data_IF_224500495293
#
_entry.id   IF_224500495293
#
_cell.length_a   1.000
_cell.length_b   1.000
_cell.length_c   1.000
_cell.angle_alpha   90.00
_cell.angle_beta   90.00
_cell.angle_gamma   90.00
#
_symmetry.space_group_name_H-M   'P 1'
#
loop_
_entity.id
_entity.type
_entity.pdbx_description
1 polymer ?
#
# COMPACT_ATOMS: atom_id res chain seq x y z
N UNK A 1 22.49 65.00 31.87
CA UNK A 1 21.94 65.08 30.71
C UNK A 1 22.15 62.97 30.88
N UNK A 2 20.78 62.12 30.37
CA UNK A 2 20.90 60.99 31.24
C UNK A 2 20.31 60.72 29.87
N UNK A 3 20.26 59.57 28.73
CA UNK A 3 19.83 59.13 27.58
C UNK A 3 19.33 58.17 27.85
N UNK A 4 17.87 58.48 28.39
CA UNK A 4 16.70 56.98 27.95
C UNK A 4 16.54 56.42 26.79
N UNK A 5 17.31 54.98 26.56
CA UNK A 5 17.24 54.15 25.63
C UNK A 5 16.22 53.20 25.80
N UNK A 6 14.69 53.50 25.12
CA UNK A 6 13.66 52.34 24.94
C UNK A 6 13.98 51.18 24.07
N UNK A 7 13.80 50.19 24.78
CA UNK A 7 13.75 48.98 23.90
C UNK A 7 12.33 48.65 22.93
N UNK A 8 13.36 49.42 21.46
CA UNK A 8 11.88 48.89 20.61
C UNK A 8 11.80 47.11 20.72
N UNK A 9 11.14 46.73 20.88
CA UNK A 9 10.81 45.44 21.05
C UNK A 9 9.85 45.05 19.73
N UNK A 10 10.85 44.40 18.68
CA UNK A 10 10.12 43.86 17.18
C UNK A 10 9.30 42.70 17.50
N UNK A 11 8.03 42.84 17.31
CA UNK A 11 7.14 41.57 17.79
C UNK A 11 6.99 41.12 16.33
N UNK A 12 7.94 39.74 15.87
CA UNK A 12 7.72 39.46 15.00
C UNK A 12 6.46 38.48 15.18
N UNK A 13 5.35 38.74 14.56
CA UNK A 13 4.00 37.81 13.68
C UNK A 13 4.68 36.99 12.94
N UNK A 14 5.08 35.93 13.32
CA UNK A 14 5.06 34.90 12.73
C UNK A 14 3.44 34.76 12.04
N UNK A 15 3.16 34.91 10.39
CA UNK A 15 2.04 34.50 9.41
C UNK A 15 2.14 32.80 9.93
N UNK A 16 0.87 32.27 10.01
CA UNK A 16 0.88 30.62 10.05
C UNK A 16 0.85 30.71 7.95
N UNK A 17 2.07 29.74 8.05
CA UNK A 17 2.01 29.02 6.85
C UNK A 17 1.43 28.41 6.15
N UNK A 18 0.04 28.91 6.01
CA UNK A 18 -0.85 28.12 5.85
C UNK A 18 -0.47 27.62 4.42
N UNK A 19 -0.56 26.16 4.22
CA UNK A 19 -0.10 25.57 2.77
C UNK A 19 -1.17 26.55 1.54
N UNK A 20 -0.17 26.97 1.08
CA UNK A 20 -0.03 28.18 -0.22
C UNK A 20 -1.05 27.90 -1.39
N UNK A 21 -2.13 27.75 -1.50
CA UNK A 21 -3.12 27.40 -2.23
C UNK A 21 -2.82 28.50 -3.81
N UNK A 22 -2.00 27.49 -4.38
CA UNK A 22 -1.22 27.47 -5.73
C UNK A 22 -1.77 26.83 -6.80
N UNK A 23 -0.99 26.79 -7.98
CA UNK A 23 -1.57 26.34 -8.76
C UNK A 23 -1.20 24.00 -8.71
N UNK A 24 0.03 24.04 -7.97
CA UNK A 24 0.65 23.02 -7.42
C UNK A 24 -0.44 22.20 -6.43
N UNK A 25 -0.78 23.21 -5.87
CA UNK A 25 -1.55 22.28 -4.54
C UNK A 25 -2.89 22.18 -5.07
N UNK A 26 -3.84 22.68 -5.51
CA UNK A 26 -4.78 22.25 -6.39
C UNK A 26 -4.79 21.29 -7.57
N UNK A 27 -4.05 21.25 -7.67
CA UNK A 27 -3.73 19.79 -8.74
C UNK A 27 -3.36 18.60 -7.76
N UNK A 28 -2.37 18.95 -6.77
CA UNK A 28 -2.67 17.63 -5.73
C UNK A 28 -3.78 17.07 -4.67
N UNK A 29 -4.66 18.41 -4.66
CA UNK A 29 -6.13 18.16 -4.11
C UNK A 29 -7.05 17.42 -4.80
N UNK A 30 -7.22 17.84 -6.63
CA UNK A 30 -7.83 17.40 -8.00
C UNK A 30 -7.45 15.70 -7.46
N UNK A 31 -6.06 15.38 -7.67
CA UNK A 31 -5.77 14.39 -7.25
C UNK A 31 -6.31 13.21 -6.76
N UNK A 32 -6.37 14.04 -5.52
CA UNK A 32 -6.76 13.15 -4.12
C UNK A 32 -7.67 12.40 -4.04
N UNK A 33 -8.44 13.11 -4.70
CA UNK A 33 -10.17 12.46 -5.02
C UNK A 33 -10.19 11.51 -5.87
N UNK A 34 -8.81 10.83 -6.17
CA UNK A 34 -8.49 9.30 -6.87
C UNK A 34 -9.01 8.10 -5.49
N UNK A 35 -8.24 8.93 -4.68
CA UNK A 35 -8.16 8.05 -3.45
C UNK A 35 -9.62 7.85 -2.64
N UNK A 36 -10.75 8.53 -2.65
CA UNK A 36 -11.58 7.97 -2.17
C UNK A 36 -11.87 6.27 -1.96
N UNK A 37 -12.02 6.25 -1.15
CA UNK A 37 -12.75 4.55 -0.35
C UNK A 37 -13.63 4.42 -1.05
N UNK A 38 -13.43 3.21 -2.00
CA UNK A 38 -14.67 2.49 -2.69
C UNK A 38 -14.14 1.33 -3.43
N UNK A 39 -14.99 0.09 -3.57
CA UNK A 39 -14.81 -0.93 -4.53
C UNK A 39 -15.01 -0.85 -5.33
N UNK A 40 -14.70 -0.51 -6.59
CA UNK A 40 -14.82 -0.32 -8.19
C UNK A 40 -15.02 -1.99 -9.00
N UNK A 41 -16.12 -1.95 -9.64
CA UNK A 41 -16.54 -3.70 -10.29
C UNK A 41 -15.40 -3.47 -12.02
N UNK A 42 -14.49 -4.00 -11.89
CA UNK A 42 -13.82 -2.96 -12.80
C UNK A 42 -14.14 -4.37 -14.49
N UNK A 43 -14.76 -5.48 -14.16
CA UNK A 43 -15.31 -6.38 -14.89
C UNK A 43 -16.42 -7.50 -14.56
N UNK A 44 -16.43 -8.19 -14.89
CA UNK A 44 -17.71 -9.32 -14.22
C UNK A 44 -16.52 -9.95 -13.45
N UNK A 45 -16.93 -10.29 -11.90
CA UNK A 45 -16.49 -10.99 -10.76
C UNK A 45 -15.45 -10.23 -10.55
N UNK A 46 -15.06 -9.30 -11.27
CA UNK A 46 -13.60 -8.70 -10.60
C UNK A 46 -14.03 -7.04 -10.02
N UNK A 47 -13.51 -6.88 -9.08
CA UNK A 47 -13.62 -5.60 -8.24
C UNK A 47 -12.10 -5.23 -7.44
N UNK A 48 -12.06 -4.27 -7.22
CA UNK A 48 -10.75 -3.56 -7.03
C UNK A 48 -11.27 -2.26 -5.92
N UNK A 49 -10.75 -2.62 -4.58
CA UNK A 49 -10.93 -1.47 -3.60
C UNK A 49 -9.68 -0.34 -3.56
N UNK A 50 -9.73 0.88 -3.79
CA UNK A 50 -9.17 2.07 -4.11
C UNK A 50 -9.46 2.58 -2.81
N UNK A 51 -8.06 3.39 -2.86
CA UNK A 51 -8.05 4.39 -1.73
C UNK A 51 -7.88 4.01 0.22
N UNK A 52 -8.10 2.53 0.16
CA UNK A 52 -7.97 1.93 1.44
C UNK A 52 -6.70 1.94 1.65
N UNK A 53 -5.70 1.54 0.99
CA UNK A 53 -4.46 1.56 1.18
C UNK A 53 -3.74 1.95 0.85
N UNK A 54 -2.24 2.67 0.34
CA UNK A 54 -1.48 2.75 -0.38
C UNK A 54 -1.69 2.62 -1.85
N UNK A 55 -1.46 1.12 -1.58
CA UNK A 55 -1.23 -0.25 -3.18
C UNK A 55 -3.05 -0.54 -3.03
N UNK A 56 -3.43 -0.72 -4.33
CA UNK A 56 -5.05 -0.66 -4.52
C UNK A 56 -5.20 -2.56 -4.27
N UNK A 57 -6.13 -3.04 -3.95
CA UNK A 57 -6.17 -4.56 -3.58
C UNK A 57 -7.26 -4.74 -4.67
N UNK A 58 -7.33 -6.12 -4.93
CA UNK A 58 -8.12 -6.69 -6.22
C UNK A 58 -8.96 -7.96 -5.39
N UNK A 59 -10.04 -7.78 -5.56
CA UNK A 59 -10.53 -9.82 -5.40
C UNK A 59 -11.11 -10.32 -6.85
N UNK A 60 -10.98 -11.84 -7.50
CA UNK A 60 -11.46 -11.94 -8.48
C UNK A 60 -12.12 -13.53 -8.10
N UNK A 61 -13.47 -13.25 -8.45
CA UNK A 61 -14.25 -14.23 -7.55
C UNK A 61 -14.54 -15.56 -8.67
N UNK A 62 -14.20 -16.85 -7.82
CA UNK A 62 -14.57 -18.09 -8.49
C UNK A 62 -15.55 -18.59 -8.52
N UNK A 63 -15.18 -20.00 -8.82
CA UNK A 63 -16.27 -20.48 -8.72
C UNK A 63 -17.11 -20.78 -7.24
N UNK A 64 -15.67 -21.65 -7.28
CA UNK A 64 -15.73 -22.09 -5.29
C UNK A 64 -14.73 -21.38 -4.62
N UNK A 65 -14.27 -20.31 -5.00
CA UNK A 65 -13.17 -19.42 -4.30
C UNK A 65 -13.15 -18.02 -4.30
N UNK A 66 -12.08 -16.89 -3.33
CA UNK A 66 -11.73 -15.78 -4.16
C UNK A 66 -10.18 -15.76 -3.99
N UNK A 67 -9.76 -15.18 -4.88
CA UNK A 67 -8.22 -14.82 -5.16
C UNK A 67 -8.29 -13.07 -5.10
N UNK A 68 -7.42 -12.76 -4.40
CA UNK A 68 -6.90 -11.98 -3.56
C UNK A 68 -5.36 -11.19 -4.80
N UNK A 69 -5.34 -10.21 -5.10
CA UNK A 69 -4.42 -9.33 -5.78
C UNK A 69 -3.84 -8.36 -4.91
N UNK A 70 -2.81 -8.64 -4.35
CA UNK A 70 -1.92 -7.73 -3.32
C UNK A 70 -2.97 -7.14 -1.89
N UNK A 71 -2.56 -6.55 -0.65
CA UNK A 71 -3.11 -7.00 0.47
C UNK A 71 -3.15 -6.08 1.51
N UNK A 72 -3.06 -4.74 0.21
CA UNK A 72 -2.59 -3.44 1.38
C UNK A 72 -1.24 -3.59 2.21
N UNK A 73 -1.21 -1.81 2.88
CA UNK A 73 0.19 -1.90 3.84
C UNK A 73 0.13 -2.64 4.91
N UNK A 74 -1.32 -2.83 6.07
CA UNK A 74 -1.39 -3.15 6.92
C UNK A 74 -2.66 -4.01 7.11
N UNK A 75 -2.79 -5.04 8.07
CA UNK A 75 -3.62 -5.68 9.06
C UNK A 75 -5.06 -5.25 8.69
N UNK A 76 -4.72 -3.62 9.25
CA UNK A 76 -6.33 -3.00 9.28
C UNK A 76 -6.57 -2.82 8.06
N UNK A 77 -5.73 -2.37 7.18
CA UNK A 77 -6.34 -1.89 5.32
C UNK A 77 -6.76 -2.99 5.16
N UNK A 78 -5.99 -4.05 5.21
CA UNK A 78 -6.65 -5.45 4.70
C UNK A 78 -8.09 -5.86 5.38
N UNK A 79 -8.24 -5.68 6.60
CA UNK A 79 -9.40 -6.01 7.90
C UNK A 79 -10.56 -4.96 6.26
N UNK A 80 -10.57 -3.58 6.49
CA UNK A 80 -11.31 -3.10 5.86
C UNK A 80 -11.65 -3.10 4.45
N UNK A 81 -11.26 -3.80 3.69
CA UNK A 81 -11.14 -4.15 2.57
C UNK A 81 -11.66 -5.64 2.32
N UNK A 82 -11.38 -6.44 3.40
CA UNK A 82 -12.62 -7.61 3.27
C UNK A 82 -13.28 -7.39 3.93
N UNK A 83 -13.48 -6.91 4.79
CA UNK A 83 -15.43 -6.28 4.92
C UNK A 83 -16.56 -5.90 3.86
N UNK A 84 -15.45 -4.77 2.98
CA UNK A 84 -16.16 -4.68 1.68
C UNK A 84 -16.71 -5.72 0.85
N UNK A 85 -15.22 -6.33 1.02
CA UNK A 85 -15.92 -7.74 -0.22
C UNK A 85 -16.58 -8.55 0.31
N UNK A 86 -16.67 -8.68 1.62
CA UNK A 86 -17.48 -9.82 2.28
C UNK A 86 -19.16 -9.38 1.83
N UNK A 87 -19.26 -8.21 1.24
CA UNK A 87 -20.76 -7.64 1.15
C UNK A 87 -20.84 -7.92 -0.29
N UNK A 88 -19.97 -8.52 -1.03
CA UNK A 88 -19.80 -9.26 -2.39
C UNK A 88 -19.74 -10.77 -2.35
N UNK A 89 -19.25 -11.56 -1.91
CA UNK A 89 -18.75 -12.82 -2.00
C UNK A 89 -18.74 -13.30 -0.58
N UNK A 90 -19.09 -14.74 -0.24
CA UNK A 90 -18.62 -15.40 1.41
C UNK A 90 -17.93 -16.29 1.06
N UNK A 91 -17.53 -16.55 -0.15
CA UNK A 91 -16.86 -17.29 -0.57
C UNK A 91 -15.22 -17.83 0.39
N UNK A 92 -14.88 -18.77 0.60
CA UNK A 92 -13.71 -18.34 1.04
C UNK A 92 -12.04 -18.17 0.13
N UNK A 93 -11.29 -17.59 0.69
CA UNK A 93 -9.90 -16.90 0.12
C UNK A 93 -9.42 -18.35 -0.48
N UNK A 94 -9.06 -18.36 -1.60
CA UNK A 94 -8.44 -19.81 -1.93
C UNK A 94 -6.63 -19.46 -2.22
N UNK A 95 -6.67 -17.72 -2.80
CA UNK A 95 -5.03 -17.85 -3.03
C UNK A 95 -5.22 -16.04 -2.74
N UNK A 96 -3.83 -15.45 -2.51
CA UNK A 96 -3.31 -14.20 -2.40
C UNK A 96 -2.24 -14.67 -3.75
N UNK A 97 -2.23 -13.48 -4.27
CA UNK A 97 -1.02 -12.99 -4.89
C UNK A 97 -0.10 -12.12 -5.52
N UNK A 98 0.94 -12.08 -4.94
CA UNK A 98 1.47 -10.72 -4.62
C UNK A 98 2.13 -10.30 -6.17
N UNK A 99 1.93 -8.80 -6.48
CA UNK A 99 2.32 -8.76 -7.46
C UNK A 99 3.92 -8.29 -7.15
N UNK A 100 4.15 -8.00 -5.99
CA UNK A 100 5.58 -7.53 -5.72
C UNK A 100 6.18 -7.85 -4.17
N UNK A 101 6.82 -7.59 -3.75
CA UNK A 101 7.38 -7.61 -1.53
C UNK A 101 6.97 -6.28 -1.91
N UNK A 102 7.02 -4.78 -2.19
CA UNK A 102 6.74 -3.71 -1.47
C UNK A 102 5.34 -4.29 -0.05
N UNK A 103 5.63 -3.17 0.76
CA UNK A 103 4.96 -3.51 1.50
C UNK A 103 3.41 -3.24 1.91
N UNK A 104 3.39 -2.10 1.28
CA UNK A 104 1.79 -1.75 1.01
C UNK A 104 1.19 -2.73 -0.09
N UNK A 105 1.88 -3.82 -0.42
CA UNK A 105 1.17 -4.53 -0.99
C UNK A 105 0.89 -6.25 -0.66
N UNK A 106 1.61 -6.21 0.22
CA UNK A 106 1.90 -7.60 1.38
C UNK A 106 1.73 -7.41 2.73
N UNK A 107 1.40 -6.42 3.11
CA UNK A 107 1.27 -5.90 4.77
C UNK A 107 -0.17 -6.15 5.16
N UNK A 108 -1.15 -6.46 4.78
CA UNK A 108 -2.14 -6.66 5.12
C UNK A 108 -2.81 -8.03 4.74
N UNK A 109 -1.86 -9.30 4.33
CA UNK A 109 -1.99 -10.47 4.22
C UNK A 109 -3.09 -11.39 4.90
N UNK A 110 -3.01 -11.32 6.12
CA UNK A 110 -3.50 -12.35 7.20
C UNK A 110 -4.91 -11.80 7.67
N UNK A 111 -5.44 -10.92 7.15
CA UNK A 111 -6.36 -10.15 7.04
C UNK A 111 -7.30 -10.78 5.97
N UNK A 112 -6.40 -11.71 5.25
CA UNK A 112 -7.32 -12.33 4.10
C UNK A 112 -7.81 -14.40 4.40
N UNK A 113 -6.92 -14.35 5.62
CA UNK A 113 -6.83 -15.77 6.27
C UNK A 113 -8.53 -15.87 6.67
N UNK A 114 -9.17 -17.11 6.00
CA UNK A 114 -10.07 -17.84 6.88
C UNK A 114 -9.62 -18.83 7.83
N UNK A 115 -10.55 -20.13 7.61
CA UNK A 115 -10.24 -21.23 8.15
C UNK A 115 -9.08 -21.97 7.97
N UNK A 116 -8.51 -21.79 6.45
CA UNK A 116 -7.56 -22.58 6.02
C UNK A 116 -7.05 -21.26 5.49
N UNK A 117 -5.38 -21.68 5.69
CA UNK A 117 -4.50 -20.81 4.99
C UNK A 117 -4.53 -20.85 3.45
N UNK A 118 -4.80 -19.57 2.54
CA UNK A 118 -4.18 -19.44 1.10
C UNK A 118 -3.64 -19.84 0.85
N UNK A 119 -3.15 -19.97 -0.55
CA UNK A 119 -2.33 -20.31 -1.81
C UNK A 119 -1.68 -19.07 -1.45
N UNK A 120 0.02 -18.71 -1.55
CA UNK A 120 0.16 -17.29 -1.63
C UNK A 120 1.22 -17.01 -2.82
N UNK A 121 1.04 -16.70 -3.77
CA UNK A 121 2.00 -16.66 -4.64
C UNK A 121 2.66 -15.37 -4.71
N UNK A 122 3.63 -15.99 -5.69
CA UNK A 122 4.77 -14.44 -5.57
C UNK A 122 5.60 -14.85 -6.98
N UNK A 123 6.32 -13.74 -7.36
CA UNK A 123 7.51 -14.15 -8.18
C UNK A 123 8.96 -15.31 -7.31
N UNK A 124 9.45 -16.36 -7.87
CA UNK A 124 10.59 -16.79 -7.34
C UNK A 124 11.73 -15.80 -6.70
N UNK A 125 12.13 -14.65 -7.18
CA UNK A 125 12.84 -13.48 -7.00
C UNK A 125 12.35 -12.84 -5.50
N UNK A 126 10.83 -13.32 -4.94
CA UNK A 126 10.38 -12.36 -3.61
C UNK A 126 11.16 -11.92 -2.80
N UNK A 127 10.87 -10.42 -2.45
CA UNK A 127 11.74 -9.62 -1.45
C UNK A 127 13.39 -9.30 -1.63
N UNK A 128 14.07 -9.90 -3.21
CA UNK A 128 15.24 -9.81 -3.78
C UNK A 128 15.78 -8.02 -3.24
N UNK A 129 15.23 -7.08 -3.88
CA UNK A 129 15.26 -5.72 -3.98
C UNK A 129 15.72 -5.45 -2.25
N UNK A 130 15.02 -5.91 -1.06
CA UNK A 130 15.28 -5.65 0.56
C UNK A 130 16.75 -6.60 0.45
N UNK A 131 17.20 -7.63 0.07
CA UNK A 131 18.40 -8.54 0.54
C UNK A 131 19.90 -7.37 0.65
N UNK A 132 20.47 -7.16 -0.58
CA UNK A 132 21.56 -5.81 -0.35
C UNK A 132 21.33 -5.07 0.69
N UNK A 133 20.39 -3.93 1.21
CA UNK A 133 20.11 -3.02 2.24
C UNK A 133 20.47 -3.75 3.12
N UNK A 134 19.92 -5.08 3.69
CA UNK A 134 19.77 -5.52 5.13
C UNK A 134 21.41 -6.42 5.17
N UNK A 135 22.06 -6.69 3.93
CA UNK A 135 23.01 -7.35 4.26
C UNK A 135 24.26 -6.16 3.92
N UNK A 136 24.32 -4.84 3.80
CA UNK A 136 24.93 -4.06 4.32
C UNK A 136 24.52 -3.62 5.09
N UNK A 137 23.65 -3.48 6.16
CA UNK A 137 23.32 -2.56 7.21
C UNK A 137 22.20 -1.30 7.12
N UNK A 138 22.20 -1.50 5.48
CA UNK A 138 21.79 0.06 5.40
C UNK A 138 20.45 0.70 5.52
N UNK A 139 20.47 1.75 6.63
CA UNK A 139 18.90 2.48 7.31
C UNK A 139 18.82 3.83 6.65
N UNK A 140 19.41 4.03 5.93
CA UNK A 140 19.22 5.18 5.24
C UNK A 140 17.86 5.73 4.44
N UNK A 141 17.87 4.66 3.85
CA UNK A 141 16.17 4.46 3.13
C UNK A 141 14.84 4.89 4.07
N UNK A 142 15.15 4.85 5.19
CA UNK A 142 14.07 4.90 6.26
C UNK A 142 13.98 6.90 6.22
N UNK A 143 14.93 7.19 6.11
CA UNK A 143 14.97 8.70 6.49
C UNK A 143 14.48 9.00 5.48
N UNK A 144 14.97 8.62 4.11
CA UNK A 144 14.46 8.86 2.49
C UNK A 144 12.92 8.88 2.81
N UNK A 145 12.78 7.34 2.77
CA UNK A 145 11.66 7.12 2.80
C UNK A 145 10.51 8.09 3.85
N UNK A 146 10.50 8.48 5.03
CA UNK A 146 9.49 9.38 5.73
C UNK A 146 9.76 10.33 4.83
N UNK A 147 10.81 11.24 4.70
CA UNK A 147 10.65 12.39 3.76
C UNK A 147 9.74 12.60 2.20
N UNK A 148 10.41 11.53 1.62
CA UNK A 148 9.21 11.64 0.60
C UNK A 148 7.85 11.05 0.89
N UNK A 149 7.29 10.44 1.88
CA UNK A 149 5.88 10.27 2.18
C UNK A 149 5.64 11.41 3.23
N UNK A 150 6.33 12.36 3.42
CA UNK A 150 5.66 13.54 4.35
C UNK A 150 5.72 13.28 5.48
N UNK A 151 6.00 12.63 6.22
CA UNK A 151 5.59 11.66 7.74
C UNK A 151 5.76 12.41 8.83
N UNK A 152 6.60 13.67 8.07
CA UNK A 152 6.96 14.75 9.76
C UNK A 152 6.71 16.10 9.23
N UNK A 153 5.23 16.16 7.95
CA UNK A 153 4.93 17.42 8.11
C UNK A 153 3.34 17.10 8.64
N UNK A 154 3.20 18.79 9.18
CA UNK A 154 1.75 18.58 9.84
C UNK A 154 0.28 18.06 8.31
N UNK A 155 -0.49 17.49 9.33
CA UNK A 155 -1.59 16.94 8.61
C UNK A 155 -2.55 17.13 7.37
N UNK A 156 -2.62 19.27 7.18
CA UNK A 156 -2.78 20.18 7.10
C UNK A 156 -1.65 20.36 5.87
N UNK A 157 -0.77 20.21 5.88
CA UNK A 157 0.00 20.38 4.98
C UNK A 157 0.49 19.29 4.21
N UNK A 158 -0.17 18.06 3.63
CA UNK A 158 -0.28 16.58 3.59
C UNK A 158 -1.42 16.02 2.41
N UNK A 159 -1.42 16.98 1.51
CA UNK A 159 -2.71 16.73 0.49
C UNK A 159 -2.63 14.81 0.13
N UNK A 160 -1.74 14.50 -0.29
CA UNK A 160 -1.14 12.98 -0.85
C UNK A 160 -0.15 12.79 -1.20
N UNK A 161 0.45 11.18 -1.31
CA UNK A 161 1.83 10.96 -2.08
C UNK A 161 2.11 10.68 -2.89
N UNK A 162 1.72 11.37 -4.45
CA UNK A 162 1.48 11.24 -5.30
C UNK A 162 0.88 10.47 -6.04
N UNK A 163 0.85 8.92 -5.63
CA UNK A 163 0.26 7.70 -6.35
C UNK A 163 -0.71 7.26 -4.87
N UNK A 164 -1.11 7.39 -4.21
CA UNK A 164 -1.37 7.05 -2.61
C UNK A 164 -2.07 7.94 -1.69
N UNK A 165 -3.15 7.92 -1.11
CA UNK A 165 -4.17 8.54 -0.22
C UNK A 165 -2.52 9.02 1.02
N UNK A 166 -3.09 10.16 1.23
CA UNK A 166 -1.63 10.51 2.72
C UNK A 166 -2.58 9.66 4.04
N UNK A 167 -1.91 9.17 4.37
CA UNK A 167 -1.39 8.27 5.52
C UNK A 167 -1.02 8.65 6.56
N UNK A 168 -0.96 8.50 7.89
CA UNK A 168 -0.07 8.60 9.30
C UNK A 168 -0.97 7.47 9.63
N UNK A 169 0.46 6.43 9.39
CA UNK A 169 0.79 5.08 10.22
C UNK A 169 0.96 5.46 11.78
N UNK A 170 0.01 4.46 12.22
CA UNK A 170 -0.13 4.58 13.61
C UNK A 170 1.44 4.42 14.37
N UNK A 171 2.49 4.96 15.13
CA UNK A 171 3.60 4.63 15.65
C UNK A 171 3.04 3.08 16.74
N UNK A 172 4.16 2.06 16.31
CA UNK A 172 4.12 0.76 16.62
C UNK A 172 3.24 -0.30 16.12
N UNK A 173 2.10 0.38 15.62
CA UNK A 173 1.41 -0.92 14.94
C UNK A 173 2.13 -1.89 13.67
N UNK A 174 2.28 -2.88 13.64
CA UNK A 174 2.77 -3.62 12.93
C UNK A 174 2.73 -3.17 11.22
N UNK A 175 3.60 -2.33 10.87
CA UNK A 175 3.10 -1.41 9.48
C UNK A 175 3.97 -2.83 8.65
N UNK A 176 4.78 -3.45 9.77
CA UNK A 176 5.46 -4.62 8.73
C UNK A 176 5.45 -6.24 9.02
N UNK A 177 4.10 -6.19 9.49
CA UNK A 177 4.06 -7.42 9.96
C UNK A 177 3.88 -8.27 9.56
N UNK A 178 5.09 -9.43 8.84
CA UNK A 178 5.20 -10.19 8.15
C UNK A 178 5.42 -11.24 8.98
N UNK A 179 4.09 -11.84 9.01
CA UNK A 179 4.38 -13.25 10.90
C UNK A 179 4.89 -14.32 9.19
N UNK A 180 5.39 -15.54 9.88
CA UNK A 180 6.06 -16.47 9.27
C UNK A 180 4.59 -16.77 8.40
N UNK A 181 3.52 -17.27 8.22
CA UNK A 181 2.37 -17.49 7.59
C UNK A 181 1.72 -16.74 6.53
N UNK A 182 2.21 -15.76 6.74
CA UNK A 182 2.39 -14.94 5.74
C UNK A 182 3.09 -14.65 4.33
N UNK A 183 3.89 -15.36 4.55
CA UNK A 183 5.46 -15.82 4.02
C UNK A 183 5.12 -16.05 2.09
N UNK A 184 4.85 -16.55 0.98
CA UNK A 184 5.04 -16.88 -0.01
C UNK A 184 4.71 -18.43 -0.03
N UNK A 185 4.17 -18.86 -0.63
CA UNK A 185 4.35 -20.49 -0.31
C UNK A 185 4.08 -21.60 -1.86
N UNK A 186 4.27 -20.41 -3.13
CA UNK A 186 4.02 -20.98 -4.57
C UNK A 186 4.74 -19.68 -4.92
N UNK A 187 5.51 -20.18 -6.41
CA UNK A 187 6.12 -19.12 -6.77
C UNK A 187 6.07 -19.22 -8.72
N UNK A 188 5.97 -18.58 -8.97
CA UNK A 188 6.21 -18.16 -10.85
C UNK A 188 7.75 -18.31 -10.92
N UNK A 189 8.44 -19.31 -11.49
CA UNK A 189 9.39 -19.43 -12.40
C UNK A 189 9.24 -19.41 -13.49
N UNK A 190 10.34 -18.63 -14.18
CA UNK A 190 10.34 -18.31 -15.11
C UNK A 190 9.33 -16.93 -15.94
N UNK A 191 8.66 -17.13 -17.09
CA UNK A 191 8.68 -15.55 -17.76
C UNK A 191 7.10 -15.47 -17.53
N UNK A 192 6.20 -17.03 -17.50
CA UNK A 192 4.85 -16.83 -17.52
C UNK A 192 4.03 -18.28 -16.83
N UNK A 193 2.87 -18.12 -16.23
CA UNK A 193 2.98 -20.21 -16.32
C UNK A 193 0.92 -19.53 -15.55
N UNK A 194 0.43 -20.52 -16.33
CA UNK A 194 -1.12 -20.59 -15.95
C UNK A 194 -1.42 -21.40 -14.37
N UNK A 195 -2.17 -21.01 -13.68
CA UNK A 195 -2.44 -21.30 -12.71
C UNK A 195 -4.41 -21.34 -12.49
N UNK A 196 -4.55 -22.78 -11.70
CA UNK A 196 -5.88 -22.85 -11.89
C UNK A 196 -5.90 -22.81 -10.37
N UNK A 197 -6.53 -21.50 -9.80
CA UNK A 197 -7.37 -21.40 -8.58
C UNK A 197 -8.85 -20.98 -7.98
N UNK A 198 -9.76 -21.66 -7.49
CA UNK A 198 -11.09 -21.53 -7.14
C UNK A 198 -11.95 -21.77 -8.39
N UNK A 199 -11.62 -21.89 -9.36
CA UNK A 199 -12.15 -22.51 -10.62
C UNK A 199 -12.19 -20.78 -11.61
N UNK A 200 -11.05 -20.29 -11.24
CA UNK A 200 -10.52 -19.40 -12.15
C UNK A 200 -9.20 -19.93 -13.27
N UNK A 201 -9.34 -19.56 -14.23
CA UNK A 201 -7.66 -19.94 -14.82
C UNK A 201 -6.97 -18.33 -14.76
N UNK A 202 -5.64 -18.34 -14.25
CA UNK A 202 -5.07 -16.85 -14.30
C UNK A 202 -4.01 -17.66 -14.63
N UNK A 203 -2.98 -16.05 -15.81
CA UNK A 203 -1.74 -16.60 -15.87
C UNK A 203 -1.04 -14.86 -14.91
N UNK A 204 0.17 -15.84 -14.18
CA UNK A 204 0.81 -15.07 -13.84
C UNK A 204 2.12 -14.77 -15.09
N UNK A 205 2.33 -13.35 -14.83
CA UNK A 205 3.41 -12.77 -16.19
C UNK A 205 4.71 -12.17 -15.39
N UNK A 206 5.87 -12.21 -15.43
CA UNK A 206 6.87 -11.94 -14.76
C UNK A 206 7.05 -10.79 -15.48
N UNK A 207 7.32 -9.80 -14.68
CA UNK A 207 7.42 -8.26 -15.50
C UNK A 207 8.55 -7.51 -14.45
N UNK A 208 10.00 -7.60 -14.23
CA UNK A 208 10.77 -7.13 -13.51
C UNK A 208 10.92 -5.77 -14.36
N UNK A 209 10.13 -4.29 -13.32
CA UNK A 209 10.15 -3.20 -13.75
C UNK A 209 10.14 -2.68 -12.29
N UNK A 210 9.31 -2.15 -11.80
CA UNK A 210 9.50 -1.47 -10.77
C UNK A 210 10.58 -2.62 -9.20
N UNK A 211 10.34 -3.74 -9.47
CA UNK A 211 11.15 -4.27 -8.37
C UNK A 211 11.74 -5.67 -9.52
N UNK A 212 12.73 -6.51 -9.15
CA UNK A 212 13.15 -7.91 -9.59
C UNK A 212 12.50 -8.96 -9.62
N UNK A 213 11.10 -8.16 -8.54
CA UNK A 213 10.00 -9.65 -8.50
C UNK A 213 8.51 -9.62 -9.44
N UNK A 214 8.77 -8.65 -9.58
CA UNK A 214 7.36 -7.97 -9.89
C UNK A 214 6.81 -9.05 -11.30
N UNK A 215 5.55 -9.41 -11.12
CA UNK A 215 4.80 -9.94 -11.50
C UNK A 215 3.10 -8.83 -12.19
N UNK A 216 3.01 -9.64 -12.82
CA UNK A 216 1.22 -8.96 -13.49
C UNK A 216 0.42 -10.34 -13.43
N UNK A 217 -1.13 -10.20 -13.17
CA UNK A 217 -1.80 -11.22 -13.74
C UNK A 217 -3.18 -10.28 -14.14
#
# INVERSE_FOLDING_TARGET
MKRLYLPMTMLLMATPVVAQDNAATQKLTEQAKQFEQRVVKVADKVHTAVGFSPANVSMIEGDDGLVIVDTGMSIDDGTRIMEEFRKLSDKPVKAIIFTHAHGDHTGGAAAFFGNERPQIWAHKNFGSEARPWKAGGLTFQNVRGARQAGFKLPPDERINNGVAPARYPKRGGAVFSSGKETMPTHFLEGDRKSINVGGVEIELVAAPGETNDELFV
#
